data_IF_450651956861
#
_entry.id   IF_450651956861
#
_cell.length_a   1.000
_cell.length_b   1.000
_cell.length_c   1.000
_cell.angle_alpha   90.00
_cell.angle_beta   90.00
_cell.angle_gamma   90.00
#
_symmetry.space_group_name_H-M   'P 1'
#
loop_
_entity.id
_entity.type
_entity.pdbx_description
1 polymer ?
#
# COMPACT_ATOMS: atom_id res chain seq x y z
N UNK A 1 -8.26 -3.78 0.75
CA UNK A 1 -7.54 -5.19 1.18
C UNK A 1 -8.47 -5.66 1.85
N UNK A 2 -8.34 -7.26 2.43
CA UNK A 2 -8.84 -8.14 2.95
C UNK A 2 -8.25 -9.31 4.08
N UNK A 3 -8.90 -9.30 5.02
CA UNK A 3 -7.85 -9.86 5.98
C UNK A 3 -7.73 -11.54 5.58
N UNK A 4 -8.64 -12.27 4.90
CA UNK A 4 -8.46 -13.64 4.34
C UNK A 4 -7.16 -13.78 3.61
N UNK A 5 -6.94 -12.86 2.99
CA UNK A 5 -5.43 -12.87 2.24
C UNK A 5 -4.46 -12.36 3.10
N UNK A 6 -4.33 -11.91 4.31
CA UNK A 6 -3.39 -11.72 5.15
C UNK A 6 -2.57 -12.22 5.07
N UNK A 7 -0.62 -11.83 4.71
CA UNK A 7 0.44 -12.70 4.78
C UNK A 7 1.03 -13.58 3.44
N UNK A 8 0.18 -13.14 2.23
CA UNK A 8 0.74 -13.43 1.22
C UNK A 8 1.93 -12.96 1.39
N UNK A 9 2.37 -13.45 -0.55
CA UNK A 9 3.81 -13.02 -0.91
C UNK A 9 3.58 -11.30 -1.76
N UNK A 10 2.54 -10.84 -1.64
CA UNK A 10 2.07 -9.69 -2.09
C UNK A 10 2.41 -8.74 -0.57
N UNK A 11 2.08 -9.12 0.25
CA UNK A 11 2.01 -8.56 1.78
C UNK A 11 3.25 -8.50 2.30
N UNK A 12 4.04 -9.54 1.67
CA UNK A 12 5.41 -9.75 1.98
C UNK A 12 6.42 -8.69 1.52
N UNK A 13 6.09 -8.38 0.22
CA UNK A 13 6.65 -6.87 -0.47
C UNK A 13 6.16 -6.15 0.20
N UNK A 14 4.97 -5.63 0.36
CA UNK A 14 4.03 -4.18 0.68
C UNK A 14 5.20 -4.11 1.99
N UNK A 15 4.76 -4.71 2.60
CA UNK A 15 5.27 -4.79 4.29
C UNK A 15 6.73 -4.41 4.01
N UNK A 16 7.23 -5.44 3.63
CA UNK A 16 8.84 -4.54 3.62
C UNK A 16 9.50 -3.16 2.61
N UNK A 17 8.53 -2.86 1.74
CA UNK A 17 8.48 -1.53 0.72
C UNK A 17 7.86 -0.61 1.93
N UNK A 18 6.86 -0.62 2.81
CA UNK A 18 6.63 0.25 4.22
C UNK A 18 7.68 0.26 5.37
N UNK A 19 8.10 -0.70 5.66
CA UNK A 19 9.50 -0.79 6.43
C UNK A 19 10.95 0.07 5.41
N UNK A 20 11.10 -0.01 4.61
CA UNK A 20 12.12 0.64 3.83
C UNK A 20 12.22 2.30 3.95
N UNK A 21 10.63 2.11 3.77
CA UNK A 21 10.26 4.18 3.55
C UNK A 21 10.20 3.93 5.02
N UNK A 22 10.35 3.72 6.07
CA UNK A 22 9.98 3.99 7.32
C UNK A 22 11.02 4.33 8.17
N UNK A 23 11.98 3.80 7.91
CA UNK A 23 13.52 3.27 8.84
C UNK A 23 14.76 5.08 8.42
N UNK A 24 14.19 5.75 6.82
CA UNK A 24 15.15 6.72 6.67
C UNK A 24 14.70 8.26 7.45
N UNK A 25 14.12 7.81 8.11
CA UNK A 25 13.70 9.10 9.12
C UNK A 25 12.56 10.17 8.43
N UNK A 26 11.68 9.47 7.73
CA UNK A 26 10.67 10.01 6.93
C UNK A 26 9.56 10.91 7.68
N UNK A 27 9.33 10.31 9.10
CA UNK A 27 8.48 10.84 10.11
C UNK A 27 7.64 9.83 10.55
N UNK A 28 6.44 10.34 10.92
CA UNK A 28 5.02 9.89 10.94
C UNK A 28 4.40 8.97 9.90
N UNK A 29 4.32 7.60 9.50
CA UNK A 29 3.36 7.01 8.85
C UNK A 29 2.32 6.84 9.18
N UNK A 30 1.01 7.35 8.43
CA UNK A 30 -0.15 6.85 8.27
C UNK A 30 -0.71 5.33 7.33
N UNK A 31 -0.89 4.04 7.92
CA UNK A 31 -1.42 3.11 7.53
C UNK A 31 -2.99 3.12 7.00
N UNK A 32 -3.76 3.20 5.92
CA UNK A 32 -4.92 2.89 5.57
C UNK A 32 -5.15 1.63 4.69
N UNK A 33 -5.53 0.77 5.33
CA UNK A 33 -5.61 -0.95 4.62
C UNK A 33 -6.81 -0.78 4.04
N UNK A 34 -7.76 0.34 3.83
CA UNK A 34 -8.85 0.45 3.33
C UNK A 34 -9.36 -0.96 3.13
N UNK A 35 -10.10 -1.11 4.30
CA UNK A 35 -10.77 -2.71 4.38
C UNK A 35 -12.18 -2.96 3.78
N UNK A 36 -12.31 -3.90 3.04
CA UNK A 36 -13.76 -4.07 3.00
C UNK A 36 -13.63 -5.53 3.26
N UNK A 37 -15.39 -5.79 3.35
CA UNK A 37 -15.52 -7.57 3.89
C UNK A 37 -15.08 -8.51 2.86
N UNK A 38 -14.45 -9.04 3.89
CA UNK A 38 -14.27 -10.61 3.52
C UNK A 38 -15.22 -11.43 2.25
N UNK A 39 -14.84 -11.94 1.21
CA UNK A 39 -15.43 -12.92 0.03
C UNK A 39 -15.60 -14.47 0.41
N UNK A 40 -15.67 -15.16 -0.50
CA UNK A 40 -15.73 -16.53 -0.72
C UNK A 40 -14.60 -16.51 -1.48
N UNK A 41 -13.72 -15.68 -1.98
CA UNK A 41 -12.82 -15.89 -3.22
C UNK A 41 -11.06 -16.91 -1.96
N UNK A 42 -11.07 -17.65 -3.48
CA UNK A 42 -10.05 -18.42 -3.23
C UNK A 42 -8.12 -17.46 -3.67
N UNK A 43 -8.42 -16.65 -4.67
CA UNK A 43 -7.46 -15.98 -5.67
C UNK A 43 -6.00 -15.80 -4.40
N UNK A 44 -6.23 -15.43 -3.73
CA UNK A 44 -4.96 -15.10 -2.14
C UNK A 44 -4.58 -16.42 -1.76
N UNK A 45 -3.92 -15.71 -0.44
CA UNK A 45 -3.90 -16.79 0.39
C UNK A 45 -1.86 -17.90 0.06
N UNK A 46 -1.57 -16.84 -1.01
CA UNK A 46 -0.48 -17.31 -1.77
C UNK A 46 1.12 -17.37 -0.63
N UNK A 47 1.03 -18.13 0.67
CA UNK A 47 1.76 -18.34 1.75
C UNK A 47 3.24 -19.52 1.37
N UNK A 48 3.06 -19.97 0.53
CA UNK A 48 3.82 -21.23 0.32
C UNK A 48 5.23 -20.55 0.18
N UNK A 49 5.26 -19.12 0.32
CA UNK A 49 6.73 -18.62 0.64
C UNK A 49 7.54 -18.92 1.32
N UNK A 50 6.64 -18.87 2.64
CA UNK A 50 7.46 -19.07 4.24
C UNK A 50 7.88 -20.43 4.46
N UNK A 51 7.52 -21.24 3.60
CA UNK A 51 8.13 -22.81 3.54
C UNK A 51 9.28 -22.64 2.91
N UNK A 52 9.73 -21.80 2.13
CA UNK A 52 11.01 -21.92 1.17
C UNK A 52 12.23 -20.46 1.96
N UNK A 53 12.73 -20.63 2.78
CA UNK A 53 13.40 -19.70 3.35
C UNK A 53 14.31 -20.04 2.72
N UNK A 54 14.97 -20.52 1.90
CA UNK A 54 16.59 -20.27 1.49
C UNK A 54 16.22 -19.00 0.32
N UNK A 55 14.96 -19.21 -0.06
CA UNK A 55 14.91 -17.93 -1.44
C UNK A 55 14.15 -16.47 -0.78
N UNK A 56 13.29 -16.82 0.26
CA UNK A 56 12.69 -15.52 0.54
C UNK A 56 13.23 -15.33 2.19
N UNK A 57 13.51 -15.67 2.79
CA UNK A 57 13.88 -15.30 4.12
C UNK A 57 15.10 -13.83 3.88
N UNK A 58 15.99 -14.07 2.99
CA UNK A 58 16.99 -13.14 2.55
C UNK A 58 16.67 -11.83 2.25
N UNK A 59 15.22 -11.44 1.76
CA UNK A 59 14.59 -10.24 1.52
C UNK A 59 14.39 -9.02 2.57
N UNK A 60 13.80 -10.02 3.72
CA UNK A 60 13.99 -9.32 4.90
C UNK A 60 13.34 -10.02 6.03
N UNK A 61 14.62 -10.80 6.97
CA UNK A 61 14.74 -11.64 7.40
C UNK A 61 13.71 -11.52 8.72
N UNK A 62 13.95 -10.26 9.32
CA UNK A 62 13.13 -10.06 10.63
C UNK A 62 11.67 -10.11 10.18
N UNK A 63 11.50 -9.37 9.06
CA UNK A 63 9.68 -9.48 8.38
C UNK A 63 9.39 -11.35 8.55
N UNK A 64 10.12 -11.67 7.54
CA UNK A 64 9.81 -13.22 7.55
C UNK A 64 10.01 -14.33 8.50
N UNK A 65 10.80 -14.05 9.20
CA UNK A 65 10.62 -14.89 10.53
C UNK A 65 9.59 -14.14 11.59
N UNK A 66 8.99 -13.10 11.57
CA UNK A 66 7.50 -13.01 11.80
C UNK A 66 6.03 -13.39 11.23
N UNK A 67 6.46 -12.95 10.13
CA UNK A 67 5.09 -13.72 9.46
C UNK A 67 5.20 -15.12 9.34
N UNK A 68 6.86 -16.19 9.77
CA UNK A 68 6.89 -17.54 9.50
C UNK A 68 5.65 -17.77 10.27
N UNK A 69 6.48 -17.28 11.95
CA UNK A 69 6.13 -17.97 13.58
C UNK A 69 4.10 -17.29 13.32
N UNK A 70 3.35 -16.57 12.94
CA UNK A 70 2.41 -16.16 12.78
C UNK A 70 1.47 -16.86 12.23
N UNK A 71 1.92 -17.58 11.54
CA UNK A 71 1.34 -18.10 10.22
C UNK A 71 1.44 -19.77 10.37
N UNK A 72 2.08 -19.88 10.79
CA UNK A 72 2.96 -21.89 10.83
C UNK A 72 1.91 -21.90 12.17
N UNK A 73 1.69 -21.39 13.08
CA UNK A 73 1.13 -21.54 14.57
C UNK A 73 -0.04 -22.33 13.97
N UNK A 74 -0.97 -23.08 14.55
CA UNK A 74 -2.37 -23.55 14.52
C UNK A 74 -3.17 -22.05 15.31
N UNK A 75 -3.61 -21.44 14.93
CA UNK A 75 -4.44 -20.14 15.69
C UNK A 75 -5.79 -20.48 15.42
N UNK A 76 -6.97 -20.22 16.78
CA UNK A 76 -8.09 -19.85 16.67
C UNK A 76 -8.44 -18.79 16.34
N UNK A 77 -7.87 -17.34 15.70
CA UNK A 77 -8.21 -15.96 15.03
C UNK A 77 -7.71 -16.41 13.79
N UNK A 78 -8.70 -16.36 12.70
CA UNK A 78 -8.32 -16.41 11.48
C UNK A 78 -6.67 -15.05 11.18
N UNK A 79 -6.12 -15.35 10.49
CA UNK A 79 -5.04 -14.23 9.50
C UNK A 79 -5.86 -13.23 9.25
N UNK A 80 -5.13 -12.16 9.55
CA UNK A 80 -5.94 -10.47 9.67
C UNK A 80 -4.43 -9.45 9.90
N UNK A 81 -4.88 -8.16 9.53
CA UNK A 81 -4.08 -7.14 9.67
C UNK A 81 -3.62 -6.89 10.74
N UNK A 82 -4.04 -6.90 11.89
CA UNK A 82 -3.79 -6.93 13.23
C UNK A 82 -2.64 -7.02 13.96
N UNK A 83 -2.14 -8.31 13.10
CA UNK A 83 -1.13 -9.21 13.61
C UNK A 83 0.30 -8.30 12.75
N UNK A 84 0.01 -7.63 11.90
CA UNK A 84 1.24 -7.11 11.45
C UNK A 84 1.17 -5.58 12.38
N UNK A 85 -0.20 -4.89 12.38
CA UNK A 85 -0.13 -3.27 13.26
C UNK A 85 0.58 -3.68 14.63
N UNK A 86 0.19 -5.09 15.49
CA UNK A 86 0.87 -5.51 17.01
C UNK A 86 2.47 -5.84 16.72
N UNK A 87 2.91 -5.78 15.43
CA UNK A 87 4.56 -6.90 15.51
C UNK A 87 5.30 -5.59 15.98
N UNK A 88 4.84 -4.58 16.08
CA UNK A 88 6.04 -3.33 15.47
C UNK A 88 6.57 -3.36 14.41
N UNK A 89 6.66 -4.06 13.55
CA UNK A 89 7.81 -4.60 12.41
C UNK A 89 7.79 -3.23 11.37
N UNK A 90 6.54 -2.36 11.72
CA UNK A 90 6.26 -1.23 11.09
C UNK A 90 6.66 0.50 11.59
N UNK A 91 7.39 0.20 12.32
CA UNK A 91 7.94 1.84 12.90
C UNK A 91 7.25 2.02 13.95
N UNK A 92 6.80 3.31 13.78
CA UNK A 92 6.00 4.21 14.48
C UNK A 92 4.87 4.63 13.86
N UNK A 93 4.40 3.48 12.87
CA UNK A 93 3.35 3.75 12.12
C UNK A 93 1.89 4.09 12.86
N UNK A 94 1.11 4.69 12.39
CA UNK A 94 -0.30 4.46 13.33
C UNK A 94 -1.40 4.25 11.89
N UNK A 95 -1.94 3.27 12.42
CA UNK A 95 -3.29 2.59 11.66
C UNK A 95 -4.92 3.30 11.57
N UNK A 96 -5.39 3.29 10.78
CA UNK A 96 -6.61 3.76 10.61
C UNK A 96 -7.51 2.79 10.84
N UNK A 97 -8.53 2.45 11.47
CA UNK A 97 -8.63 1.40 11.36
C UNK A 97 -10.50 1.11 10.77
N UNK A 98 -10.77 2.21 10.39
CA UNK A 98 -12.27 2.12 9.72
C UNK A 98 -12.73 1.21 8.41
N UNK A 99 -13.36 0.36 8.50
CA UNK A 99 -13.83 0.14 7.16
C UNK A 99 -14.57 1.07 6.09
N UNK A 100 -14.51 0.52 5.01
CA UNK A 100 -14.49 1.99 3.62
C UNK A 100 -16.19 1.17 3.44
N UNK A 101 -16.63 2.60 3.72
CA UNK A 101 -18.21 2.59 3.33
C UNK A 101 -18.44 2.55 1.72
N UNK A 102 -19.23 1.58 0.72
CA UNK A 102 -20.15 2.49 -0.86
C UNK A 102 -20.71 3.78 -0.38
N UNK A 103 -21.61 3.91 0.68
CA UNK A 103 -22.72 4.72 0.72
C UNK A 103 -21.94 6.37 0.68
N UNK A 104 -22.10 7.05 -0.33
CA UNK A 104 -21.52 8.54 -0.05
C UNK A 104 -21.90 9.34 0.91
N UNK A 105 -22.70 8.47 2.12
CA UNK A 105 -22.43 10.26 3.06
C UNK A 105 -21.47 9.76 4.19
N UNK A 106 -21.49 8.15 4.02
CA UNK A 106 -20.75 7.65 5.17
C UNK A 106 -19.37 7.56 4.42
N UNK A 107 -18.90 7.47 3.36
CA UNK A 107 -17.63 7.85 2.76
C UNK A 107 -17.26 9.12 2.62
N UNK A 108 -17.69 10.05 2.89
CA UNK A 108 -17.57 11.48 3.11
C UNK A 108 -17.12 11.56 4.73
N UNK A 109 -17.70 11.10 5.49
CA UNK A 109 -17.34 11.30 7.03
C UNK A 109 -16.27 10.08 6.83
N UNK A 110 -16.38 9.40 6.79
CA UNK A 110 -15.23 8.19 6.64
C UNK A 110 -13.46 8.72 6.10
N UNK A 111 -13.75 9.55 5.05
CA UNK A 111 -12.55 10.49 4.32
C UNK A 111 -12.70 11.17 5.29
N UNK A 112 -13.23 12.17 5.74
CA UNK A 112 -13.15 13.63 6.37
C UNK A 112 -12.28 13.12 7.89
N UNK A 113 -12.61 12.59 8.50
CA UNK A 113 -11.99 11.45 9.23
C UNK A 113 -10.60 11.12 9.40
N UNK A 114 -10.41 10.54 8.12
CA UNK A 114 -8.86 9.81 7.69
C UNK A 114 -8.29 11.18 7.04
N UNK A 115 -8.92 12.54 6.44
CA UNK A 115 -7.79 13.31 6.25
C UNK A 115 -7.19 13.74 7.78
N UNK A 116 -7.81 14.11 8.75
CA UNK A 116 -7.64 14.22 9.96
C UNK A 116 -6.12 14.12 10.34
N UNK A 117 -6.37 12.80 10.20
CA UNK A 117 -5.15 11.42 10.88
C UNK A 117 -4.15 11.92 9.69
N UNK A 118 -4.34 12.53 8.29
CA UNK A 118 -3.53 12.36 7.16
C UNK A 118 -2.73 13.77 7.72
N UNK A 119 -3.62 15.23 8.69
CA UNK A 119 -2.57 16.15 8.48
C UNK A 119 -1.50 15.55 9.45
N UNK A 120 -1.42 14.76 10.22
CA UNK A 120 -0.55 14.75 10.91
C UNK A 120 0.75 13.69 10.67
N UNK A 121 0.76 13.22 9.35
CA UNK A 121 1.51 12.98 8.99
C UNK A 121 2.10 12.57 7.82
N UNK A 122 3.68 12.03 7.88
CA UNK A 122 4.82 12.52 6.69
C UNK A 122 4.30 11.78 4.79
N UNK A 123 3.66 10.42 5.34
CA UNK A 123 3.81 9.51 4.46
C UNK A 123 1.95 8.69 4.42
N UNK A 124 1.25 8.68 3.78
CA UNK A 124 0.00 8.26 4.29
C UNK A 124 -0.12 7.24 3.10
N UNK A 125 0.23 5.81 3.59
CA UNK A 125 0.06 4.61 2.80
C UNK A 125 -1.79 3.74 2.62
N UNK A 126 -1.61 3.88 1.24
CA UNK A 126 -3.37 3.67 0.65
C UNK A 126 -3.43 2.39 0.23
N UNK A 127 -4.21 1.13 0.67
CA UNK A 127 -3.97 -0.23 0.42
C UNK A 127 -5.96 -0.70 -0.37
N UNK A 128 -6.24 -0.10 -1.40
CA UNK A 128 -7.90 -0.38 -1.58
C UNK A 128 -7.58 -1.78 -2.13
N UNK A 129 -8.57 -2.32 -2.16
CA UNK A 129 -8.80 -3.63 -2.83
C UNK A 129 -8.55 -3.90 -4.45
N UNK A 130 -9.08 -3.07 -4.96
CA UNK A 130 -8.50 -2.78 -6.02
C UNK A 130 -7.90 -2.04 -6.86
N UNK A 131 -7.30 -0.96 -6.25
CA UNK A 131 -6.62 0.83 -6.68
C UNK A 131 -7.75 1.65 -6.50
N UNK A 132 -7.03 2.41 -7.84
CA UNK A 132 -7.56 3.73 -8.20
C UNK A 132 -9.22 3.34 -8.82
N UNK A 133 -10.17 4.50 -8.57
CA UNK A 133 -11.32 4.80 -9.04
C UNK A 133 -11.54 4.01 -10.70
N UNK A 134 -12.38 3.70 -11.08
CA UNK A 134 -12.55 3.60 -12.50
C UNK A 134 -14.03 4.02 -13.01
N UNK A 135 -14.39 4.35 -14.01
CA UNK A 135 -15.05 5.22 -14.27
C UNK A 135 -16.75 4.23 -14.04
N UNK A 136 -16.57 3.41 -14.39
CA UNK A 136 -18.11 2.33 -13.93
C UNK A 136 -18.35 2.05 -12.55
N UNK A 137 -17.23 2.57 -11.59
CA UNK A 137 -17.90 2.35 -10.37
C UNK A 137 -17.16 3.56 -9.37
N UNK A 138 -17.71 4.79 -9.67
CA UNK A 138 -17.77 5.49 -9.07
C UNK A 138 -17.67 5.78 -7.51
N UNK A 139 -16.76 6.68 -6.99
CA UNK A 139 -17.61 7.02 -5.12
C UNK A 139 -19.19 6.80 -4.78
N UNK A 140 -19.90 6.21 -4.07
CA UNK A 140 -21.06 5.88 -3.72
C UNK A 140 -21.74 4.90 -4.66
N UNK A 141 -20.92 4.27 -5.42
CA UNK A 141 -21.73 2.96 -5.80
C UNK A 141 -21.50 2.46 -4.86
N UNK A 142 -22.37 0.52 -5.20
CA UNK A 142 -22.28 -0.76 -4.66
C UNK A 142 -20.63 -0.91 -5.20
N UNK A 143 -19.91 -1.82 -4.25
CA UNK A 143 -18.47 -1.54 -4.49
C UNK A 143 -17.56 -0.66 -4.98
N UNK A 144 -17.91 0.65 -4.55
CA UNK A 144 -16.50 1.54 -4.89
C UNK A 144 -15.82 1.37 -3.28
N UNK A 145 -16.44 0.98 -2.61
CA UNK A 145 -15.39 1.00 -0.85
C UNK A 145 -13.70 0.08 -1.78
N UNK A 146 -14.11 -0.74 -2.48
CA UNK A 146 -12.86 -1.60 -3.26
C UNK A 146 -12.25 -0.14 -4.00
N UNK A 147 -11.76 0.85 -3.82
CA UNK A 147 -11.21 1.99 -4.81
C UNK A 147 -11.26 3.14 -4.19
N UNK A 148 -10.10 3.47 -4.41
CA UNK A 148 -9.40 5.01 -3.73
C UNK A 148 -10.01 5.72 -4.99
N UNK A 149 -10.96 7.33 -4.49
CA UNK A 149 -11.49 8.28 -5.08
C UNK A 149 -10.33 8.89 -5.99
N UNK A 150 -10.48 9.42 -7.09
CA UNK A 150 -9.46 10.54 -7.64
C UNK A 150 -9.65 11.88 -6.95
N UNK A 151 -10.72 12.38 -6.12
CA UNK A 151 -10.84 13.53 -5.26
C UNK A 151 -10.21 12.87 -3.91
N UNK A 152 -10.23 11.86 -3.58
CA UNK A 152 -9.44 11.80 -2.20
C UNK A 152 -7.98 11.64 -2.23
N UNK A 153 -7.00 10.85 -3.35
CA UNK A 153 -6.24 11.23 -3.87
C UNK A 153 -5.50 13.05 -3.76
N UNK A 154 -6.24 13.54 -4.17
CA UNK A 154 -6.13 15.11 -4.51
C UNK A 154 -6.09 15.70 -3.11
N UNK A 155 -6.94 15.46 -2.05
CA UNK A 155 -7.17 15.92 -1.04
C UNK A 155 -6.34 15.69 -0.08
N UNK A 156 -5.80 14.39 -0.23
CA UNK A 156 -5.05 13.51 1.18
C UNK A 156 -3.09 14.06 0.38
N UNK A 157 -2.89 14.63 -1.06
CA UNK A 157 -2.43 15.19 -1.15
C UNK A 157 -1.91 16.46 -0.52
N UNK A 158 -3.32 17.61 -0.76
CA UNK A 158 -3.45 18.65 -0.16
C UNK A 158 -2.34 19.16 1.24
N UNK A 159 -2.89 17.76 1.98
CA UNK A 159 -2.39 17.35 3.51
C UNK A 159 -1.47 17.81 3.50
N UNK A 160 -0.40 17.37 2.65
CA UNK A 160 1.09 17.98 2.47
C UNK A 160 2.00 16.45 2.94
N UNK A 161 1.14 15.55 2.82
CA UNK A 161 1.55 14.31 2.96
C UNK A 161 2.15 13.84 1.79
N UNK A 162 3.24 12.65 1.75
CA UNK A 162 3.68 11.34 0.46
C UNK A 162 2.29 10.99 0.68
N UNK A 163 2.54 10.16 -0.65
CA UNK A 163 1.30 9.26 -0.66
C UNK A 163 2.17 7.75 -0.88
N UNK A 164 1.30 7.04 -0.98
CA UNK A 164 1.52 5.42 -1.26
C UNK A 164 0.86 4.78 -1.35
N UNK A 165 0.40 4.63 -2.72
CA UNK A 165 -0.58 4.03 -3.46
C UNK A 165 -0.24 2.72 -3.84
N UNK A 166 -1.59 1.24 -2.99
CA UNK A 166 -1.01 0.42 -3.58
C UNK A 166 -2.20 -0.25 -4.98
N UNK A 167 -2.07 -0.49 -5.88
CA UNK A 167 -2.57 -0.67 -7.22
C UNK A 167 -2.72 -2.26 -7.72
N UNK A 168 -3.85 -2.86 -7.96
CA UNK A 168 -4.13 -4.17 -8.86
C UNK A 168 -3.97 -3.76 -10.40
N UNK A 169 -2.71 -4.45 -11.39
CA UNK A 169 -2.69 -4.43 -12.59
C UNK A 169 -4.42 -4.77 -13.03
N UNK A 170 -5.02 -4.12 -14.08
CA UNK A 170 -5.83 -4.51 -15.07
C UNK A 170 -5.63 -5.00 -15.74
N UNK A 171 -6.38 -6.04 -17.16
CA UNK A 171 -6.11 -6.82 -17.54
C UNK A 171 -5.80 -5.70 -18.76
N UNK A 172 -4.59 -5.33 -18.84
CA UNK A 172 -3.88 -4.78 -20.09
C UNK A 172 -2.41 -4.86 -19.90
N UNK A 173 -1.39 -4.26 -20.87
CA UNK A 173 0.01 -4.63 -20.42
C UNK A 173 0.35 -3.14 -19.62
N UNK A 174 1.40 -3.77 -18.53
CA UNK A 174 1.64 -3.31 -17.45
C UNK A 174 2.24 -2.42 -17.35
N UNK A 175 3.30 -1.78 -18.56
CA UNK A 175 4.79 -0.60 -18.20
C UNK A 175 3.68 0.15 -18.57
N UNK A 176 2.74 0.15 -19.98
CA UNK A 176 1.30 1.52 -19.94
C UNK A 176 0.89 1.45 -19.43
N UNK A 177 0.14 0.54 -18.63
CA UNK A 177 -0.52 1.14 -17.53
C UNK A 177 0.20 1.69 -16.84
N UNK A 178 1.01 1.55 -16.21
CA UNK A 178 2.10 1.83 -15.21
C UNK A 178 2.26 3.56 -15.40
N UNK A 179 2.91 3.98 -16.58
CA UNK A 179 3.54 5.04 -16.93
C UNK A 179 2.22 6.19 -17.27
N UNK A 180 1.39 5.60 -17.82
CA UNK A 180 -0.41 6.44 -17.62
C UNK A 180 -0.59 6.64 -16.56
N UNK A 181 -0.91 5.71 -15.35
CA UNK A 181 -1.03 6.04 -14.22
C UNK A 181 0.02 7.19 -12.94
N UNK A 182 1.11 6.95 -13.29
CA UNK A 182 1.77 7.60 -12.96
C UNK A 182 1.67 9.39 -13.47
N UNK A 183 1.71 9.46 -14.47
CA UNK A 183 1.05 10.65 -15.53
C UNK A 183 -0.01 11.60 -15.17
N UNK A 184 -1.36 10.58 -14.95
CA UNK A 184 -2.50 11.19 -14.38
C UNK A 184 -1.74 11.67 -13.39
N UNK A 185 -1.38 10.64 -11.99
CA UNK A 185 -1.57 11.34 -10.30
C UNK A 185 -0.50 12.55 -10.59
N UNK A 186 0.62 12.90 -11.87
CA UNK A 186 1.71 13.95 -11.78
C UNK A 186 0.88 14.97 -11.92
N UNK A 187 0.18 14.76 -13.13
CA UNK A 187 -0.90 15.86 -14.07
C UNK A 187 -2.06 16.48 -12.45
N UNK A 188 -2.72 15.89 -11.96
CA UNK A 188 -3.34 16.16 -10.54
C UNK A 188 -2.67 16.84 -10.09
N UNK A 189 -1.84 16.36 -9.20
CA UNK A 189 -0.67 16.72 -7.89
C UNK A 189 0.06 17.51 -8.52
N UNK A 190 0.97 17.87 -9.24
CA UNK A 190 1.96 18.70 -9.49
C UNK A 190 2.72 17.88 -8.55
N UNK A 191 3.11 16.39 -8.37
CA UNK A 191 3.98 15.95 -7.24
C UNK A 191 5.61 16.02 -8.03
N UNK A 192 6.41 16.81 -7.19
CA UNK A 192 7.90 16.38 -8.06
C UNK A 192 8.57 15.18 -7.72
N UNK A 193 7.84 14.30 -7.24
CA UNK A 193 8.29 12.89 -6.96
C UNK A 193 7.07 12.05 -7.50
N UNK A 194 7.37 11.57 -8.65
CA UNK A 194 6.06 10.41 -8.94
C UNK A 194 6.55 9.20 -8.95
N UNK A 195 6.81 8.26 -8.73
CA UNK A 195 7.89 6.45 -8.56
C UNK A 195 6.83 5.73 -8.82
N UNK A 196 6.47 4.93 -9.51
CA UNK A 196 6.30 3.69 -9.91
C UNK A 196 6.98 2.45 -9.84
N UNK A 197 6.79 1.87 -8.72
CA UNK A 197 7.45 0.48 -8.35
C UNK A 197 6.27 -0.73 -8.30
N UNK A 198 7.05 -1.29 -9.77
CA UNK A 198 6.77 -2.45 -9.85
C UNK A 198 6.82 -3.62 -9.48
N UNK A 199 6.39 -4.92 -8.77
CA UNK A 199 6.17 -6.09 -8.77
C UNK A 199 5.22 -6.99 -9.65
N UNK A 200 5.95 -8.66 -9.81
CA UNK A 200 5.40 -9.27 -10.67
C UNK A 200 3.63 -9.33 -10.46
N UNK A 201 2.93 -8.85 -9.80
CA UNK A 201 1.60 -8.98 -9.46
C UNK A 201 0.79 -7.93 -9.18
N UNK A 202 1.77 -6.84 -8.31
CA UNK A 202 0.78 -5.45 -8.28
C UNK A 202 1.74 -4.03 -8.09
N UNK A 203 1.53 -2.94 -8.34
CA UNK A 203 1.80 -2.13 -8.69
C UNK A 203 2.16 -0.89 -7.33
N UNK A 204 2.85 -0.35 -6.93
CA UNK A 204 2.80 0.49 -5.90
C UNK A 204 2.87 2.23 -6.71
N UNK A 205 2.07 3.26 -6.06
CA UNK A 205 2.52 4.52 -6.77
C UNK A 205 3.00 5.47 -5.59
N UNK A 206 4.35 5.65 -5.75
CA UNK A 206 4.59 6.51 -4.65
C UNK A 206 4.40 8.36 -4.95
N UNK A 207 3.84 9.29 -4.49
CA UNK A 207 3.89 10.32 -4.72
C UNK A 207 4.65 11.52 -3.62
N UNK A 208 5.67 12.00 -3.61
CA UNK A 208 6.64 12.58 -2.82
C UNK A 208 6.50 13.95 -2.43
N UNK A 209 6.32 14.53 -1.42
CA UNK A 209 6.28 15.78 -1.34
C UNK A 209 8.09 16.60 -0.97
N UNK A 210 7.84 17.59 -1.77
CA UNK A 210 9.52 18.07 -1.51
C UNK A 210 10.76 17.52 -0.79
N UNK A 211 9.80 17.93 0.67
CA UNK A 211 10.93 18.27 1.87
C UNK A 211 10.53 16.45 2.67
N UNK A 212 10.18 15.49 1.79
CA UNK A 212 10.64 14.35 2.12
C UNK A 212 11.35 13.38 1.32
N UNK A 213 11.96 14.02 -0.35
CA UNK A 213 12.75 13.54 -1.65
C UNK A 213 13.85 12.87 -0.95
N UNK A 214 14.53 13.15 0.12
CA UNK A 214 15.76 12.56 0.40
C UNK A 214 15.73 11.15 1.22
N UNK A 215 14.35 11.07 1.94
CA UNK A 215 14.35 10.05 3.20
C UNK A 215 13.39 9.22 1.90
N UNK A 216 12.53 9.39 1.49
CA UNK A 216 12.06 8.34 0.15
C UNK A 216 13.17 8.41 -0.91
N UNK A 217 14.15 8.63 -1.62
CA UNK A 217 14.89 7.61 -2.02
C UNK A 217 15.70 7.31 -1.09
N UNK A 218 16.00 7.40 0.03
CA UNK A 218 17.00 6.55 0.71
C UNK A 218 16.35 5.62 0.71
N UNK A 219 14.46 5.20 1.21
CA UNK A 219 14.13 4.00 1.67
C UNK A 219 14.12 3.20 0.14
N UNK A 220 13.79 3.41 -0.93
CA UNK A 220 13.77 3.30 -2.18
C UNK A 220 15.28 3.01 -2.93
N UNK A 221 16.30 3.39 -2.70
CA UNK A 221 17.35 2.53 -2.69
C UNK A 221 17.82 1.13 -1.65
N UNK A 222 17.22 1.31 -0.40
CA UNK A 222 17.29 0.20 0.52
C UNK A 222 16.63 -0.38 0.31
N UNK A 223 15.06 -0.50 -0.87
CA UNK A 223 14.33 -1.63 -1.06
C UNK A 223 15.13 -2.18 -2.28
N UNK A 224 15.44 -1.86 -3.22
CA UNK A 224 16.52 -2.35 -4.34
C UNK A 224 17.65 -2.92 -4.01
N UNK A 225 18.11 -2.77 -3.32
CA UNK A 225 18.93 -3.42 -2.58
C UNK A 225 18.68 -4.63 -2.08
N UNK A 226 17.99 -5.00 -0.78
CA UNK A 226 17.56 -5.90 0.06
C UNK A 226 16.46 -6.76 -1.20
N UNK A 227 16.08 -6.08 -2.28
CA UNK A 227 15.24 -7.12 -3.26
C UNK A 227 15.42 -7.37 -4.56
N UNK A 228 16.49 -6.62 -5.09
CA UNK A 228 16.97 -6.85 -6.52
C UNK A 228 15.55 -6.33 -7.42
N UNK A 229 15.31 -7.64 -8.72
CA UNK A 229 14.58 -7.70 -9.48
C UNK A 229 13.26 -8.33 -8.98
N UNK A 230 13.40 -8.31 -7.44
CA UNK A 230 11.62 -8.14 -7.08
C UNK A 230 10.46 -7.08 -6.71
N UNK A 231 11.47 -5.80 -7.32
CA UNK A 231 10.81 -4.42 -7.56
C UNK A 231 11.65 -3.75 -8.70
N UNK A 232 10.91 -3.19 -9.48
CA UNK A 232 10.90 -2.70 -10.51
C UNK A 232 10.62 -1.04 -10.45
N UNK A 233 11.67 -0.36 -10.41
CA UNK A 233 11.37 1.09 -10.25
C UNK A 233 11.71 1.46 -11.80
N UNK A 234 10.24 1.94 -12.35
CA UNK A 234 9.87 2.80 -13.55
C UNK A 234 9.49 4.20 -13.35
N UNK A 235 11.09 4.58 -13.74
CA UNK A 235 11.81 5.87 -13.82
C UNK A 235 10.46 6.64 -14.95
N UNK A 236 9.53 7.79 -14.20
CA UNK A 236 8.57 7.72 -15.12
C UNK A 236 9.12 9.60 -14.96
N UNK A 237 10.05 9.24 -16.70
CA UNK A 237 10.81 10.59 -17.10
C UNK A 237 9.73 11.94 -16.72
N UNK A 238 10.75 12.95 -16.58
CA UNK A 238 10.38 14.22 -16.03
C UNK A 238 10.17 14.94 -17.42
#
# INVERSE_FOLDING_TARGET
>A
MKNQYFGDVNDYRKYSLLRTLSEPGLGQMLVTWMMTPDDQGADGQKRDYLTKPDKWRGYDPALFDTLAARLGEPSPEPPNVAMIEQSGLLGSAVFYPAMVPDDSQQRAKWFSNLLGWARSADLVFLDPDNGLEVPSCPVGRKGSSKYLGWSEVDRLWDTGSSLLIYQHFPREERETFAERLAQNLRGRTGAPLVEAIRTPHVLFILLGQSRHGSPLEAGLADLTNRWGDQFQRMGVGG
#
